data_IF_480161930235
#
_entry.id   IF_480161930235
#
_cell.length_a   1.000
_cell.length_b   1.000
_cell.length_c   1.000
_cell.angle_alpha   90.00
_cell.angle_beta   90.00
_cell.angle_gamma   90.00
#
_symmetry.space_group_name_H-M   'P 1'
#
loop_
_entity.id
_entity.type
_entity.pdbx_description
1 polymer ?
#
# COMPACT_ATOMS: atom_id res chain seq x y z
N UNK A 1 23.42 35.38 -13.49
CA UNK A 1 22.49 34.70 -12.49
C UNK A 1 23.50 33.65 -12.13
N UNK A 2 24.02 33.83 -11.14
CA UNK A 2 24.88 32.11 -10.57
C UNK A 2 23.59 31.41 -10.17
N UNK A 3 23.68 29.90 -11.10
CA UNK A 3 22.65 29.00 -10.66
C UNK A 3 23.99 28.42 -9.03
N UNK A 4 22.34 29.27 -8.63
CA UNK A 4 22.66 28.57 -7.16
C UNK A 4 22.60 27.33 -7.18
N UNK A 5 23.36 26.42 -7.03
CA UNK A 5 23.54 24.86 -6.87
C UNK A 5 22.74 24.44 -5.55
N UNK A 6 21.66 23.72 -6.04
CA UNK A 6 20.67 23.27 -4.68
C UNK A 6 21.47 22.47 -4.31
N UNK A 7 20.61 21.87 -2.39
CA UNK A 7 21.46 21.52 -1.96
C UNK A 7 21.33 20.18 -2.66
N UNK A 8 22.38 18.90 -2.39
CA UNK A 8 21.86 17.61 -2.83
C UNK A 8 21.22 16.72 -1.80
N UNK A 9 20.81 16.79 -0.51
CA UNK A 9 20.45 16.13 -0.21
C UNK A 9 18.56 16.49 0.91
N UNK A 10 18.35 18.30 -0.05
CA UNK A 10 16.98 18.34 0.83
C UNK A 10 16.91 19.87 -0.75
N UNK A 11 15.45 20.20 -0.29
CA UNK A 11 14.96 20.86 -1.32
C UNK A 11 13.62 21.03 -0.57
N UNK A 12 13.25 22.54 -0.67
CA UNK A 12 12.00 23.05 0.05
C UNK A 12 10.99 24.10 -1.00
N UNK A 13 10.26 23.48 -1.37
CA UNK A 13 9.46 23.94 -2.60
C UNK A 13 8.44 25.64 -2.38
N UNK A 14 9.24 26.21 -1.49
CA UNK A 14 8.70 27.52 -1.28
C UNK A 14 9.18 28.83 -1.21
N UNK A 15 9.25 29.93 -1.54
CA UNK A 15 10.18 30.80 -1.33
C UNK A 15 10.64 31.14 0.54
N UNK A 16 11.41 31.28 0.38
CA UNK A 16 12.16 31.69 2.09
C UNK A 16 12.66 32.74 2.05
N UNK A 17 12.15 33.89 2.67
CA UNK A 17 12.97 34.99 3.25
C UNK A 17 14.51 34.85 3.47
N UNK A 18 15.56 34.27 3.34
CA UNK A 18 16.81 33.32 3.48
C UNK A 18 17.68 34.30 2.89
N UNK A 19 18.84 34.32 3.01
CA UNK A 19 20.02 34.64 2.26
C UNK A 19 20.79 33.01 1.83
N UNK A 20 20.31 32.18 3.08
CA UNK A 20 21.19 31.13 2.88
C UNK A 20 20.07 29.75 3.41
N UNK A 21 19.78 29.31 2.78
CA UNK A 21 18.77 27.80 2.81
C UNK A 21 19.40 26.84 3.49
N UNK A 22 20.72 26.70 3.49
CA UNK A 22 21.34 25.51 4.34
C UNK A 22 21.14 25.95 5.65
N UNK A 23 21.26 27.23 6.55
CA UNK A 23 20.55 27.24 7.60
C UNK A 23 19.29 26.63 7.94
N UNK A 24 18.37 26.34 7.36
CA UNK A 24 17.00 25.88 7.29
C UNK A 24 16.84 24.65 7.05
N UNK A 25 18.42 24.00 6.96
CA UNK A 25 18.27 22.57 6.52
C UNK A 25 17.19 21.75 7.50
N UNK A 26 16.10 20.41 7.44
CA UNK A 26 15.86 19.70 7.75
C UNK A 26 16.43 18.61 8.84
N UNK A 27 17.85 18.58 8.39
CA UNK A 27 18.67 17.62 9.17
C UNK A 27 19.20 18.35 10.68
N UNK A 28 18.84 19.95 10.66
CA UNK A 28 19.94 20.61 11.64
C UNK A 28 19.05 21.21 12.54
N UNK A 29 17.93 21.71 12.10
CA UNK A 29 16.89 22.53 12.91
C UNK A 29 15.41 22.50 12.23
N UNK A 30 15.00 22.79 13.50
CA UNK A 30 13.12 22.13 13.39
C UNK A 30 12.51 23.40 12.38
N UNK A 31 11.45 22.76 11.67
CA UNK A 31 10.83 23.06 10.70
C UNK A 31 10.23 24.37 11.06
N UNK A 32 9.59 25.07 11.99
CA UNK A 32 8.12 25.64 12.43
C UNK A 32 8.34 27.20 11.58
N UNK A 33 8.43 27.41 10.61
CA UNK A 33 8.45 28.09 10.20
C UNK A 33 7.90 27.99 8.87
N UNK A 34 7.04 26.86 8.73
CA UNK A 34 6.43 25.85 7.55
C UNK A 34 4.67 25.37 8.37
N UNK A 35 5.21 25.42 9.53
CA UNK A 35 4.07 24.98 9.98
C UNK A 35 3.59 25.45 11.71
N UNK A 36 2.43 25.54 11.93
CA UNK A 36 2.63 25.65 13.73
C UNK A 36 2.83 24.17 13.71
N UNK A 37 3.60 24.55 15.51
CA UNK A 37 3.56 22.95 16.17
C UNK A 37 2.46 22.53 16.31
N UNK A 38 1.19 22.76 16.40
CA UNK A 38 0.06 21.98 16.77
C UNK A 38 -0.32 20.92 15.65
N UNK A 39 -0.12 22.18 14.07
CA UNK A 39 0.03 20.55 13.16
C UNK A 39 0.84 19.68 13.07
N UNK A 40 2.30 19.69 13.79
CA UNK A 40 3.40 19.14 13.87
C UNK A 40 3.08 17.51 14.40
N UNK A 41 2.88 18.11 16.02
CA UNK A 41 2.33 17.85 16.90
C UNK A 41 0.68 16.43 16.59
N UNK A 42 0.15 17.11 15.43
CA UNK A 42 -0.85 15.92 15.21
C UNK A 42 -1.00 15.68 14.71
N UNK A 43 0.20 15.57 13.03
CA UNK A 43 0.85 14.52 12.00
C UNK A 43 1.84 13.67 12.55
N UNK A 44 2.55 13.93 14.58
CA UNK A 44 2.80 12.66 14.95
C UNK A 44 1.53 12.40 15.57
N UNK A 45 0.77 12.77 16.28
CA UNK A 45 -0.44 11.51 16.82
C UNK A 45 -0.65 10.98 15.61
N UNK A 46 -0.94 11.11 14.71
CA UNK A 46 -1.63 10.59 13.62
C UNK A 46 -0.29 9.35 13.30
N UNK A 47 0.44 9.24 12.94
CA UNK A 47 1.78 8.93 13.17
C UNK A 47 2.25 7.62 13.68
N UNK A 48 2.14 8.10 15.04
CA UNK A 48 2.24 6.96 16.38
C UNK A 48 0.71 5.99 16.57
N UNK A 49 -0.24 6.72 15.88
CA UNK A 49 -1.71 5.78 15.85
C UNK A 49 -1.59 4.70 14.37
N UNK A 50 -0.77 5.09 13.65
CA UNK A 50 -0.27 3.84 12.38
C UNK A 50 0.66 3.23 12.84
N UNK A 51 1.65 3.57 13.85
CA UNK A 51 2.51 2.25 14.84
C UNK A 51 1.83 1.25 15.69
N UNK A 52 1.11 1.97 16.25
CA UNK A 52 0.61 1.23 17.32
C UNK A 52 -0.76 0.49 16.87
N UNK A 53 -1.39 0.60 15.79
CA UNK A 53 -2.13 -0.30 15.07
C UNK A 53 -1.34 -0.90 14.28
N UNK A 54 -0.92 -0.47 13.63
CA UNK A 54 -0.24 -0.78 11.69
C UNK A 54 0.94 -2.28 12.47
N UNK A 55 1.94 -2.24 13.17
CA UNK A 55 2.93 -2.98 13.79
C UNK A 55 2.12 -4.73 14.57
N UNK A 56 1.04 -4.55 15.39
CA UNK A 56 0.23 -5.44 15.41
C UNK A 56 -0.88 -5.73 14.71
N UNK A 57 -1.56 -5.74 14.23
CA UNK A 57 -2.02 -5.91 13.16
C UNK A 57 -1.88 -6.55 11.77
N UNK A 58 -0.27 -6.47 11.26
CA UNK A 58 0.39 -6.69 10.32
C UNK A 58 1.00 -8.36 11.08
N UNK A 59 1.97 -7.90 11.77
CA UNK A 59 2.49 -8.71 12.84
C UNK A 59 1.44 -10.18 13.21
N UNK A 60 0.55 -9.48 13.51
CA UNK A 60 -0.79 -10.57 14.15
C UNK A 60 -1.24 -11.60 12.26
N UNK A 61 -1.21 -11.20 11.65
CA UNK A 61 -1.49 -11.28 10.84
C UNK A 61 -0.34 -12.37 10.14
N UNK A 62 0.65 -12.50 9.92
CA UNK A 62 1.94 -12.79 9.62
C UNK A 62 2.01 -14.22 10.69
N UNK A 63 2.08 -14.05 12.44
CA UNK A 63 2.01 -14.97 13.07
C UNK A 63 1.02 -15.98 13.40
N UNK A 64 -0.37 -15.75 12.73
CA UNK A 64 -1.54 -16.36 13.06
C UNK A 64 -1.45 -17.27 11.58
N UNK A 65 -0.79 -17.03 10.42
CA UNK A 65 -0.72 -17.51 9.02
C UNK A 65 0.21 -18.86 9.74
N UNK A 66 1.21 -18.48 10.24
CA UNK A 66 2.12 -19.36 10.99
C UNK A 66 1.88 -20.32 12.01
N UNK A 67 1.01 -19.96 12.30
CA UNK A 67 0.68 -20.44 13.53
C UNK A 67 -0.72 -21.68 13.09
N UNK A 68 -1.36 -21.34 12.30
CA UNK A 68 -2.83 -22.26 11.85
C UNK A 68 -2.69 -22.78 10.29
N UNK A 69 -2.52 -24.20 10.89
CA UNK A 69 -1.98 -24.81 8.96
C UNK A 69 -3.02 -24.58 8.16
N UNK A 70 -3.65 -24.30 8.27
CA UNK A 70 -5.50 -23.93 7.46
C UNK A 70 -5.45 -23.07 6.70
N UNK A 71 -4.24 -21.92 7.40
CA UNK A 71 -4.32 -20.36 6.82
C UNK A 71 -2.75 -20.67 5.57
N UNK A 72 -1.83 -21.63 5.97
CA UNK A 72 -1.56 -21.98 5.02
C UNK A 72 -1.51 -22.42 3.27
N UNK A 73 -2.62 -21.67 2.96
CA UNK A 73 -3.29 -21.84 1.36
C UNK A 73 -2.45 -20.64 0.73
N UNK A 74 -2.62 -21.44 -1.02
CA UNK A 74 -1.64 -20.55 -2.22
C UNK A 74 -2.53 -19.23 -1.97
N UNK A 75 -3.40 -18.75 -1.48
CA UNK A 75 -4.46 -17.63 -1.56
C UNK A 75 -3.58 -16.70 -0.38
N UNK A 76 -3.47 -17.42 0.63
CA UNK A 76 -2.83 -15.99 1.98
C UNK A 76 -1.24 -15.95 1.36
N UNK A 77 -0.53 -16.56 0.88
CA UNK A 77 0.75 -16.23 0.44
C UNK A 77 1.22 -14.53 0.22
N UNK A 78 -0.12 -14.14 -0.71
CA UNK A 78 -0.03 -12.59 -1.21
C UNK A 78 -0.23 -11.79 -0.17
N UNK A 79 -1.06 -12.25 1.19
CA UNK A 79 -1.22 -11.83 1.99
C UNK A 79 -0.75 -11.31 2.98
N UNK A 80 0.13 -12.31 3.11
CA UNK A 80 1.49 -12.26 4.27
C UNK A 80 2.13 -11.74 3.73
N UNK A 81 2.51 -11.77 2.18
CA UNK A 81 3.24 -10.68 1.59
C UNK A 81 3.38 -9.53 1.54
N UNK A 82 2.09 -8.96 1.59
CA UNK A 82 1.79 -7.40 2.00
C UNK A 82 1.78 -7.18 3.26
N UNK A 83 1.66 -8.07 4.07
CA UNK A 83 1.42 -7.66 5.49
C UNK A 83 3.29 -7.79 6.01
N UNK A 84 3.99 -8.24 5.37
CA UNK A 84 5.55 -8.05 5.72
C UNK A 84 5.43 -6.89 4.84
N UNK A 85 5.40 -6.41 3.70
CA UNK A 85 5.63 -5.36 3.60
C UNK A 85 5.03 -3.80 3.83
N UNK A 86 4.08 -3.85 4.39
CA UNK A 86 3.26 -2.97 5.50
C UNK A 86 4.26 -2.63 6.91
N UNK A 87 4.82 -4.10 7.48
CA UNK A 87 5.61 -4.33 8.63
C UNK A 87 6.66 -3.01 8.25
N UNK A 88 7.71 -3.41 7.20
CA UNK A 88 8.42 -2.88 6.99
C UNK A 88 8.18 -1.19 6.93
N UNK A 89 7.32 -0.99 6.39
CA UNK A 89 6.84 0.64 6.28
C UNK A 89 6.21 1.43 7.49
N UNK A 90 5.42 0.29 8.17
CA UNK A 90 5.22 0.78 9.16
C UNK A 90 6.64 1.00 10.82
N UNK A 91 7.68 -0.32 10.43
CA UNK A 91 8.81 0.11 11.54
C UNK A 91 9.62 0.97 11.07
N UNK A 92 9.84 1.02 9.57
CA UNK A 92 11.01 2.45 9.36
C UNK A 92 10.28 3.41 9.11
N UNK A 93 9.15 4.03 8.10
CA UNK A 93 8.73 4.73 7.27
C UNK A 93 7.86 5.08 8.78
N UNK A 94 6.55 4.82 9.09
CA UNK A 94 5.60 5.60 9.85
C UNK A 94 6.33 6.09 11.06
N UNK A 95 7.42 4.77 11.32
CA UNK A 95 7.92 5.16 13.02
C UNK A 95 9.23 6.76 13.09
N UNK A 96 10.08 6.85 11.79
CA UNK A 96 10.58 7.51 11.43
C UNK A 96 9.91 8.70 11.23
N UNK A 97 8.96 8.67 10.66
CA UNK A 97 7.97 9.79 9.93
C UNK A 97 7.40 10.61 11.60
N UNK A 98 7.14 9.99 12.73
CA UNK A 98 6.13 9.89 14.08
C UNK A 98 7.58 10.79 14.50
N UNK A 99 8.55 9.97 14.82
CA UNK A 99 9.54 10.79 15.20
C UNK A 99 9.99 12.51 14.93
N UNK A 100 10.06 12.29 13.56
CA UNK A 100 10.48 13.56 13.01
C UNK A 100 9.54 14.48 13.20
N UNK A 101 8.41 14.07 13.00
CA UNK A 101 7.13 14.84 13.42
C UNK A 101 7.44 15.46 14.77
N UNK A 102 7.19 14.86 15.98
CA UNK A 102 7.59 15.40 17.07
C UNK A 102 8.71 15.82 17.35
N UNK A 103 9.88 15.58 16.65
CA UNK A 103 10.69 16.73 16.98
C UNK A 103 10.55 17.95 16.20
N UNK A 104 9.51 18.17 15.31
CA UNK A 104 9.22 18.73 14.11
C UNK A 104 10.80 18.95 13.00
N UNK A 105 11.56 18.20 12.89
CA UNK A 105 12.13 17.97 11.93
C UNK A 105 12.80 16.72 11.45
N UNK A 106 13.93 16.50 10.79
CA UNK A 106 14.26 15.21 10.32
C UNK A 106 15.70 15.03 10.49
N UNK A 107 15.86 14.85 12.01
CA UNK A 107 16.94 14.97 12.98
C UNK A 107 17.83 14.01 13.16
N UNK A 108 17.44 12.92 11.90
CA UNK A 108 18.21 11.57 11.91
C UNK A 108 18.91 11.49 10.30
N UNK A 109 19.49 12.45 10.17
CA UNK A 109 20.18 12.90 8.68
C UNK A 109 20.01 12.57 7.70
N UNK A 110 20.50 13.11 6.55
CA UNK A 110 20.48 12.67 4.94
C UNK A 110 20.19 11.00 4.62
N UNK A 111 21.07 10.12 5.50
CA UNK A 111 21.18 8.96 5.46
C UNK A 111 20.09 8.41 5.33
N UNK A 112 19.21 8.50 6.36
CA UNK A 112 18.52 7.87 7.47
C UNK A 112 17.01 8.01 6.52
N UNK A 113 17.14 9.38 5.93
CA UNK A 113 16.21 10.06 5.10
C UNK A 113 16.53 9.00 3.62
N UNK A 114 17.21 8.49 3.14
CA UNK A 114 17.38 7.59 2.19
C UNK A 114 16.92 6.35 2.12
N UNK A 115 16.92 6.08 3.48
CA UNK A 115 16.67 4.76 4.32
C UNK A 115 15.27 4.75 4.62
N UNK A 116 14.89 5.32 4.85
CA UNK A 116 12.99 6.05 5.17
C UNK A 116 12.68 5.64 3.99
N UNK A 117 12.92 6.68 3.03
CA UNK A 117 12.19 6.79 1.17
C UNK A 117 12.78 5.48 0.67
N UNK A 118 13.50 4.70 0.54
CA UNK A 118 14.02 3.55 -0.19
C UNK A 118 12.91 2.95 0.43
N UNK A 119 12.45 2.36 1.80
CA UNK A 119 11.76 1.36 2.61
C UNK A 119 10.61 1.36 2.35
N UNK A 120 10.03 2.67 2.64
CA UNK A 120 8.57 3.68 2.49
C UNK A 120 7.97 3.13 1.03
N UNK A 121 9.09 3.35 0.05
CA UNK A 121 8.70 3.29 -1.56
C UNK A 121 8.54 1.38 -1.96
N UNK A 122 9.01 1.01 -0.83
CA UNK A 122 9.71 -0.70 -1.58
C UNK A 122 8.64 -1.45 -1.31
N UNK A 123 8.11 -0.90 0.09
CA UNK A 123 7.10 -1.60 0.72
C UNK A 123 5.28 -1.07 0.40
N UNK A 124 5.58 0.50 0.17
CA UNK A 124 4.56 0.91 -0.38
C UNK A 124 4.09 0.15 -2.32
N UNK A 125 5.69 -0.32 -3.04
CA UNK A 125 4.97 -0.70 -3.96
C UNK A 125 4.55 -2.05 -4.14
N UNK A 126 5.81 -3.15 -3.24
CA UNK A 126 4.89 -4.55 -2.92
C UNK A 126 3.78 -4.77 -2.12
N UNK A 127 3.29 -3.99 -1.68
CA UNK A 127 1.78 -3.41 -1.08
C UNK A 127 0.57 -3.35 -2.69
N UNK A 128 0.85 -2.39 -3.40
CA UNK A 128 0.00 -1.97 -4.29
C UNK A 128 0.26 -3.02 -5.57
N UNK A 129 1.71 -3.59 -6.12
CA UNK A 129 1.78 -5.10 -6.45
C UNK A 129 0.52 -6.10 -6.27
N UNK A 130 1.11 -6.53 -5.15
CA UNK A 130 0.06 -7.81 -4.07
C UNK A 130 -1.24 -7.34 -4.71
N UNK A 131 -1.88 -6.13 -4.40
CA UNK A 131 -3.53 -5.72 -4.75
C UNK A 131 -3.35 -6.39 -6.35
N UNK A 132 -2.78 -6.05 -7.44
CA UNK A 132 -2.91 -6.09 -8.64
C UNK A 132 -3.07 -8.10 -8.89
N UNK A 133 -1.73 -8.48 -8.06
CA UNK A 133 -1.82 -10.06 -8.30
C UNK A 133 -2.85 -10.73 -7.47
N UNK A 134 -3.39 -10.28 -6.48
CA UNK A 134 -5.10 -10.68 -5.83
C UNK A 134 -5.76 -10.66 -6.94
N UNK A 135 -6.09 -9.29 -7.75
CA UNK A 135 -7.10 -9.07 -8.53
C UNK A 135 -6.96 -10.19 -9.58
N UNK A 136 -5.92 -10.24 -10.45
CA UNK A 136 -5.42 -11.12 -11.25
C UNK A 136 -6.05 -12.80 -11.01
N UNK A 137 -5.35 -13.42 -9.81
CA UNK A 137 -5.59 -14.62 -9.35
C UNK A 137 -6.89 -14.80 -10.00
N UNK A 138 -7.93 -14.02 -8.53
CA UNK A 138 -9.14 -14.03 -8.77
C UNK A 138 -9.81 -13.96 -10.01
N UNK A 139 -9.12 -13.20 -10.99
CA UNK A 139 -9.75 -13.32 -12.40
C UNK A 139 -9.30 -14.81 -12.76
N UNK A 140 -8.18 -14.90 -13.13
CA UNK A 140 -8.00 -16.52 -13.00
C UNK A 140 -8.88 -17.48 -12.62
N UNK A 141 -8.94 -17.82 -11.49
CA UNK A 141 -9.76 -19.11 -10.64
C UNK A 141 -11.09 -18.59 -11.07
N UNK A 142 -11.81 -17.61 -10.85
CA UNK A 142 -12.92 -17.63 -11.37
C UNK A 142 -13.85 -17.42 -12.75
N UNK A 143 -13.00 -16.43 -13.17
CA UNK A 143 -13.82 -16.21 -14.68
C UNK A 143 -13.26 -16.83 -16.09
N UNK A 144 -12.02 -17.62 -15.72
CA UNK A 144 -11.34 -18.21 -16.53
C UNK A 144 -10.64 -19.74 -16.02
N UNK A 145 -11.89 -20.78 -15.75
CA UNK A 145 -11.64 -22.10 -15.82
C UNK A 145 -10.63 -22.71 -17.05
N UNK A 146 -9.05 -22.28 -16.64
CA UNK A 146 -8.43 -21.81 -18.20
C UNK A 146 -8.38 -23.77 -18.34
N UNK A 147 -8.79 -24.75 -18.74
CA UNK A 147 -9.04 -26.24 -18.87
C UNK A 147 -8.85 -26.62 -17.43
N UNK A 148 -7.47 -27.60 -17.62
CA UNK A 148 -7.12 -27.85 -16.13
C UNK A 148 -6.29 -27.20 -15.39
N UNK A 149 -6.08 -26.26 -15.65
CA UNK A 149 -5.51 -24.85 -14.54
C UNK A 149 -5.89 -25.22 -13.29
N UNK A 150 -4.81 -25.72 -12.41
CA UNK A 150 -5.32 -25.02 -11.11
C UNK A 150 -4.12 -24.42 -10.25
N UNK A 151 -4.42 -23.76 -9.49
CA UNK A 151 -3.24 -22.62 -9.07
C UNK A 151 -2.77 -23.01 -7.80
N UNK A 152 -1.98 -23.41 -8.03
CA UNK A 152 -0.13 -23.79 -7.34
C UNK A 152 0.33 -23.20 -6.35
N UNK A 153 0.67 -23.75 -5.65
CA UNK A 153 1.76 -22.86 -4.64
C UNK A 153 3.18 -22.14 -5.45
N UNK A 154 3.68 -22.81 -6.36
CA UNK A 154 4.59 -22.11 -7.32
C UNK A 154 4.28 -20.74 -7.89
N UNK A 155 2.66 -20.92 -8.11
CA UNK A 155 2.01 -19.27 -8.84
C UNK A 155 2.41 -18.74 -8.13
N UNK A 156 1.37 -19.04 -6.89
CA UNK A 156 1.54 -17.81 -5.69
C UNK A 156 2.78 -17.48 -5.26
N UNK A 157 3.75 -18.08 -4.91
CA UNK A 157 5.07 -17.71 -5.00
C UNK A 157 5.81 -16.35 -5.81
N UNK A 158 5.40 -17.33 -6.93
CA UNK A 158 5.85 -15.96 -8.07
C UNK A 158 5.36 -15.10 -8.18
N UNK A 159 4.05 -14.83 -7.80
CA UNK A 159 3.58 -13.77 -7.72
C UNK A 159 3.77 -12.92 -6.46
N UNK A 160 4.52 -13.35 -5.19
CA UNK A 160 5.01 -12.52 -4.26
C UNK A 160 6.01 -12.56 -4.95
N UNK A 161 7.33 -12.70 -5.61
CA UNK A 161 8.74 -12.60 -6.03
C UNK A 161 8.47 -11.47 -7.52
N UNK A 162 7.81 -11.46 -8.21
CA UNK A 162 7.15 -10.36 -8.80
C UNK A 162 6.90 -9.21 -8.15
N UNK A 163 5.87 -9.23 -7.28
CA UNK A 163 5.91 -7.81 -6.32
C UNK A 163 6.95 -7.41 -6.11
N UNK A 164 8.18 -7.52 -5.52
CA UNK A 164 9.56 -7.24 -5.09
C UNK A 164 10.26 -6.78 -6.37
N UNK A 165 10.66 -7.90 -7.17
CA UNK A 165 10.83 -7.03 -8.55
C UNK A 165 10.32 -5.96 -8.91
N UNK A 166 9.52 -6.15 -8.94
CA UNK A 166 8.44 -4.68 -9.94
C UNK A 166 8.94 -3.46 -8.55
N UNK A 167 8.94 -3.70 -7.08
CA UNK A 167 9.45 -2.62 -6.63
C UNK A 167 10.72 -2.53 -6.46
N UNK A 168 11.78 -3.09 -6.50
CA UNK A 168 12.81 -2.45 -6.80
C UNK A 168 13.15 -2.28 -7.52
N UNK A 169 12.45 -2.15 -9.51
CA UNK A 169 13.05 -1.48 -9.96
C UNK A 169 12.00 -0.25 -9.93
N UNK A 170 11.28 -0.16 -9.08
CA UNK A 170 10.45 1.94 -8.72
C UNK A 170 11.42 2.01 -7.67
N UNK A 171 11.56 1.47 -6.65
CA UNK A 171 12.25 2.16 -5.64
C UNK A 171 13.99 2.45 -5.49
N UNK A 172 14.84 1.14 -6.56
CA UNK A 172 16.17 1.26 -6.27
C UNK A 172 16.97 2.55 -7.32
N UNK A 173 15.86 2.98 -8.27
CA UNK A 173 16.57 4.19 -9.26
C UNK A 173 17.19 5.49 -8.53
N UNK A 174 16.28 5.96 -7.45
CA UNK A 174 17.08 7.09 -6.15
C UNK A 174 17.94 6.70 -5.93
N UNK A 175 18.28 5.60 -6.08
CA UNK A 175 20.02 5.78 -4.58
C UNK A 175 21.06 5.62 -5.75
N UNK A 176 20.70 5.84 -7.41
CA UNK A 176 21.60 5.16 -8.20
C UNK A 176 21.28 6.77 -9.29
N UNK A 177 21.00 7.54 -8.84
CA UNK A 177 20.92 9.24 -9.63
C UNK A 177 19.52 9.34 -10.35
N UNK A 178 18.43 7.99 -10.39
CA UNK A 178 17.39 8.56 -11.16
C UNK A 178 16.69 8.69 -10.42
N UNK A 179 16.56 10.31 -9.95
CA UNK A 179 15.80 10.68 -9.33
C UNK A 179 16.47 10.73 -7.52
N UNK A 180 15.85 11.09 -6.70
CA UNK A 180 16.59 11.02 -5.23
C UNK A 180 15.81 11.22 -4.50
N UNK A 181 16.04 10.63 -2.87
CA UNK A 181 15.26 10.82 -2.10
C UNK A 181 15.58 11.75 -0.96
N UNK A 182 14.63 12.70 -0.94
CA UNK A 182 14.40 13.81 0.04
C UNK A 182 13.40 13.98 1.09
N UNK A 183 13.52 15.04 2.01
CA UNK A 183 12.39 15.19 2.54
C UNK A 183 11.44 15.95 1.89
N UNK A 184 10.01 15.38 2.06
CA UNK A 184 8.79 16.10 1.54
C UNK A 184 7.81 16.71 2.44
N UNK A 185 7.30 17.59 1.96
CA UNK A 185 6.11 18.13 2.37
C UNK A 185 6.50 19.14 4.03
N UNK A 186 6.49 18.97 4.70
CA UNK A 186 6.83 19.39 6.28
C UNK A 186 8.15 19.15 6.55
N UNK A 187 8.64 18.33 5.91
CA UNK A 187 10.14 17.92 5.73
C UNK A 187 10.61 17.47 7.03
N UNK A 188 9.61 16.43 7.14
CA UNK A 188 8.85 15.34 8.50
C UNK A 188 8.52 13.67 8.26
N UNK A 189 8.97 13.72 6.84
CA UNK A 189 8.70 12.20 5.94
C UNK A 189 9.98 12.37 4.93
N UNK A 190 10.26 11.38 4.41
CA UNK A 190 11.17 11.42 3.18
C UNK A 190 10.44 10.39 2.11
N UNK A 191 10.66 10.34 0.60
CA UNK A 191 10.15 10.17 -0.60
C UNK A 191 10.60 10.34 -1.90
N UNK A 192 10.49 9.85 -2.71
CA UNK A 192 10.97 10.57 -4.02
C UNK A 192 10.94 11.93 -4.41
N UNK A 193 12.38 12.68 -5.38
CA UNK A 193 12.12 14.07 -5.23
C UNK A 193 10.70 14.11 -6.40
N UNK A 194 9.99 14.81 -6.21
CA UNK A 194 8.72 15.28 -7.13
C UNK A 194 8.73 17.05 -6.92
N UNK A 195 9.68 17.71 -6.92
CA UNK A 195 9.83 18.97 -6.42
C UNK A 195 10.20 19.60 -7.80
N UNK A 196 11.89 18.97 -7.72
CA UNK A 196 12.88 20.08 -8.33
C UNK A 196 12.63 19.45 -9.67
N UNK A 197 13.09 20.39 -11.15
CA UNK A 197 13.44 20.01 -12.11
C UNK A 197 14.55 20.54 -12.63
N UNK A 198 14.90 20.39 -13.79
CA UNK A 198 16.09 20.94 -14.91
C UNK A 198 17.03 20.45 -13.98
N UNK A 199 17.45 19.23 -13.63
CA UNK A 199 18.31 19.23 -12.51
C UNK A 199 19.20 17.90 -13.32
N UNK A 200 20.57 17.34 -12.59
CA UNK A 200 21.56 16.40 -13.19
C UNK A 200 20.38 15.03 -12.16
N UNK A 201 19.39 14.66 -11.86
CA UNK A 201 18.57 13.70 -11.25
C UNK A 201 17.48 13.06 -11.99
N UNK A 202 17.04 14.57 -12.82
CA UNK A 202 16.25 13.62 -14.41
C UNK A 202 14.81 13.26 -13.44
N UNK A 203 13.95 13.85 -12.41
CA UNK A 203 13.24 13.64 -11.27
C UNK A 203 12.07 13.45 -13.07
N UNK A 204 11.81 14.38 -13.61
CA UNK A 204 10.54 14.67 -13.76
C UNK A 204 10.39 13.11 -14.87
N UNK A 205 11.48 12.79 -15.89
CA UNK A 205 10.93 11.43 -16.18
C UNK A 205 10.40 10.47 -14.89
N UNK A 206 11.24 10.10 -13.46
CA UNK A 206 10.68 9.36 -12.94
C UNK A 206 9.48 9.41 -12.35
N UNK A 207 9.22 10.51 -12.33
CA UNK A 207 7.93 10.73 -11.88
C UNK A 207 6.48 10.38 -12.27
N UNK A 208 7.28 10.67 -14.16
CA UNK A 208 6.24 10.08 -14.99
C UNK A 208 6.52 8.27 -14.78
N UNK A 209 7.57 7.65 -14.91
CA UNK A 209 7.66 5.96 -14.84
C UNK A 209 7.03 5.90 -13.94
N UNK A 210 6.86 6.34 -12.38
CA UNK A 210 6.61 5.73 -11.55
C UNK A 210 4.53 6.13 -11.56
N UNK A 211 4.29 6.97 -12.34
CA UNK A 211 2.51 7.49 -12.35
C UNK A 211 1.85 6.09 -13.42
N UNK A 212 2.90 6.07 -14.63
CA UNK A 212 2.74 5.23 -15.54
C UNK A 212 2.60 3.50 -15.68
N UNK A 213 3.52 3.98 -14.81
CA UNK A 213 4.38 1.34 -14.63
C UNK A 213 3.98 1.51 -13.35
N UNK A 214 3.57 2.74 -11.94
CA UNK A 214 3.56 2.05 -10.76
C UNK A 214 2.37 2.35 -10.10
N UNK A 215 1.04 3.42 -10.83
CA UNK A 215 0.00 3.21 -10.64
C UNK A 215 -0.94 2.84 -11.55
N UNK A 216 -0.80 3.15 -13.15
CA UNK A 216 -1.37 3.20 -13.87
C UNK A 216 -1.59 1.03 -14.82
N UNK A 217 -0.24 0.54 -14.43
CA UNK A 217 -0.14 -0.76 -15.01
C UNK A 217 -1.10 -1.38 -13.37
N UNK A 218 -0.97 -1.35 -12.38
CA UNK A 218 -1.49 -1.94 -11.27
C UNK A 218 -2.96 -1.59 -11.44
N UNK A 219 -3.65 -0.06 -11.52
CA UNK A 219 -4.64 -0.01 -11.44
C UNK A 219 -5.24 -0.41 -12.34
N UNK A 220 -5.25 -0.26 -13.81
CA UNK A 220 -5.88 -0.94 -14.60
C UNK A 220 -6.02 -2.29 -14.24
N UNK A 221 -4.90 -3.21 -14.07
CA UNK A 221 -5.26 -4.31 -14.28
C UNK A 221 -6.38 -4.81 -13.10
N UNK A 222 -6.33 -4.04 -11.79
CA UNK A 222 -7.74 -4.49 -10.69
C UNK A 222 -9.05 -3.59 -11.62
N UNK A 223 -9.06 -2.96 -12.29
CA UNK A 223 -10.06 -2.57 -12.84
C UNK A 223 -10.88 -3.66 -13.19
N UNK A 224 -10.07 -4.03 -14.85
CA UNK A 224 -10.30 -4.80 -15.85
C UNK A 224 -10.67 -6.08 -15.33
N UNK A 225 -9.38 -6.30 -13.91
CA UNK A 225 -9.65 -8.20 -13.22
C UNK A 225 -11.34 -8.09 -12.66
N UNK A 226 -11.68 -7.04 -11.74
CA UNK A 226 -12.43 -6.97 -11.23
C UNK A 226 -13.79 -6.78 -12.02
N UNK A 227 -14.21 -6.09 -13.26
CA UNK A 227 -15.15 -5.91 -13.58
C UNK A 227 -15.18 -6.98 -14.29
N UNK A 228 -14.14 -7.94 -14.91
CA UNK A 228 -14.57 -9.30 -15.53
C UNK A 228 -14.99 -10.10 -14.35
N UNK A 229 -15.08 -10.03 -13.22
CA UNK A 229 -14.98 -10.98 -12.12
C UNK A 229 -16.73 -10.68 -11.72
N UNK A 230 -17.19 -9.37 -11.43
CA UNK A 230 -18.47 -8.98 -11.41
C UNK A 230 -18.98 -9.65 -12.63
N UNK A 231 -18.85 -9.19 -13.28
CA UNK A 231 -20.01 -9.74 -14.88
C UNK A 231 -19.73 -11.12 -15.07
N UNK A 232 -18.87 -11.67 -14.31
CA UNK A 232 -19.11 -13.44 -14.34
C UNK A 232 -20.00 -14.08 -13.38
N UNK A 233 -19.65 -13.29 -11.89
CA UNK A 233 -20.75 -13.62 -10.62
C UNK A 233 -22.04 -13.12 -10.86
N UNK A 234 -22.62 -12.07 -11.74
CA UNK A 234 -23.94 -11.65 -12.18
C UNK A 234 -24.16 -12.52 -13.12
N UNK A 235 -23.86 -13.03 -13.84
CA UNK A 235 -24.17 -14.13 -15.02
C UNK A 235 -24.78 -15.49 -14.58
N UNK A 236 -23.49 -15.72 -13.49
CA UNK A 236 -23.85 -16.66 -12.83
C UNK A 236 -25.13 -17.08 -11.71
N UNK A 237 -25.18 -15.84 -10.71
CA UNK A 237 -26.48 -15.75 -9.55
C UNK A 237 -27.31 -15.59 -10.49
N UNK A 238 -27.58 -14.89 -12.01
CA UNK A 238 -28.48 -14.67 -12.76
C UNK A 238 -29.06 -16.21 -13.32
N UNK A 239 -28.42 -16.98 -13.49
CA UNK A 239 -28.28 -18.47 -13.77
C UNK A 239 -28.92 -19.32 -12.38
N UNK A 240 -28.65 -19.03 -11.76
CA UNK A 240 -28.89 -19.78 -10.33
C UNK A 240 -29.75 -18.72 -9.41
N UNK A 241 -31.20 -17.99 -9.86
CA UNK A 241 -31.55 -17.42 -9.15
C UNK A 241 -32.35 -17.98 -7.70
N UNK A 242 -32.29 -19.52 -8.11
CA UNK A 242 -33.20 -19.99 -6.52
C UNK A 242 -32.02 -20.70 -5.64
N UNK A 243 -30.76 -20.20 -5.85
CA UNK A 243 -29.67 -20.33 -4.59
C UNK A 243 -29.03 -19.13 -3.92
N UNK A 244 -29.98 -19.25 -2.77
CA UNK A 244 -29.39 -17.96 -1.77
C UNK A 244 -28.47 -17.86 -1.61
N UNK A 245 -27.35 -19.26 -0.96
CA UNK A 245 -26.25 -19.34 -1.10
C UNK A 245 -25.14 -18.92 -2.71
N UNK A 246 -25.39 -18.91 -3.46
CA UNK A 246 -25.05 -18.44 -4.76
C UNK A 246 -25.22 -17.25 -4.38
N UNK A 247 -26.15 -15.96 -4.16
CA UNK A 247 -26.40 -14.94 -4.37
C UNK A 247 -25.66 -13.90 -3.03
N UNK A 248 -25.73 -14.64 -1.64
CA UNK A 248 -24.85 -14.46 -1.12
C UNK A 248 -23.23 -14.27 -1.17
N UNK A 249 -22.76 -15.01 -1.37
CA UNK A 249 -21.46 -15.68 -2.02
C UNK A 249 -21.26 -14.25 -3.24
N UNK A 250 -21.99 -14.37 -4.12
CA UNK A 250 -21.76 -13.05 -4.89
C UNK A 250 -21.42 -11.41 -4.23
N UNK A 251 -22.75 -11.40 -3.59
CA UNK A 251 -22.73 -10.69 -2.51
C UNK A 251 -21.67 -9.79 -1.66
N UNK A 252 -20.96 -10.96 -1.00
CA UNK A 252 -19.81 -10.76 -0.30
C UNK A 252 -18.60 -10.28 -1.29
N UNK A 253 -18.36 -11.31 -1.57
CA UNK A 253 -17.33 -11.39 -2.90
C UNK A 253 -17.59 -9.38 -3.56
N UNK A 254 -18.58 -9.26 -4.42
CA UNK A 254 -18.54 -7.70 -4.47
C UNK A 254 -18.51 -6.58 -3.73
N UNK A 255 -19.13 -6.81 -2.68
CA UNK A 255 -18.37 -5.97 -1.63
C UNK A 255 -16.79 -5.65 -1.38
N UNK A 256 -16.27 -7.35 -0.91
CA UNK A 256 -14.81 -7.57 -1.01
C UNK A 256 -14.10 -6.50 -2.20
N UNK A 257 -14.19 -6.76 -3.22
CA UNK A 257 -13.85 -5.60 -4.29
C UNK A 257 -14.00 -4.65 -4.39
N UNK A 258 -15.29 -4.03 -4.16
CA UNK A 258 -15.81 -2.52 -4.32
C UNK A 258 -14.63 -1.78 -3.06
N UNK A 259 -14.53 -2.59 -2.18
CA UNK A 259 -13.62 -1.98 -1.05
C UNK A 259 -12.11 -1.87 -0.75
N UNK A 260 -11.47 -2.97 -1.62
CA UNK A 260 -10.34 -3.22 -2.60
C UNK A 260 -10.21 -1.78 -3.07
N UNK A 261 -10.50 -1.74 -4.15
CA UNK A 261 -10.94 -0.41 -5.42
C UNK A 261 -10.76 0.71 -4.69
N UNK A 262 -11.61 0.92 -3.63
CA UNK A 262 -11.81 1.85 -2.79
C UNK A 262 -10.90 2.47 -2.11
N UNK A 263 -10.28 1.34 -1.31
CA UNK A 263 -8.56 1.13 -0.65
C UNK A 263 -7.93 1.83 -1.56
N UNK A 264 -7.29 1.02 -2.69
CA UNK A 264 -6.49 1.24 -3.20
C UNK A 264 -6.83 3.20 -3.76
N UNK A 265 -7.86 3.75 -4.41
CA UNK A 265 -8.16 4.96 -4.32
C UNK A 265 -7.81 5.82 -3.50
N UNK A 266 -8.50 5.71 -2.49
CA UNK A 266 -8.01 6.86 -1.32
C UNK A 266 -6.76 6.78 -0.64
N UNK A 267 -6.25 6.05 -1.17
CA UNK A 267 -4.75 5.89 -0.13
C UNK A 267 -3.83 6.17 -1.11
N UNK A 268 -3.76 5.78 -2.68
CA UNK A 268 -2.85 5.88 -3.39
C UNK A 268 -2.85 7.34 -4.68
N UNK A 269 -4.22 7.23 -5.20
CA UNK A 269 -4.76 8.30 -6.10
C UNK A 269 -4.44 10.12 -5.24
N UNK A 270 -4.83 9.98 -3.81
CA UNK A 270 -3.94 11.78 -3.47
C UNK A 270 -2.78 11.93 -3.64
N UNK A 271 -2.00 10.83 -3.45
CA UNK A 271 -0.27 11.06 -3.70
C UNK A 271 0.33 11.05 -5.56
N UNK A 272 -0.31 9.84 -5.73
CA UNK A 272 -0.11 9.99 -7.63
C UNK A 272 -0.83 11.09 -8.43
N UNK A 273 -1.65 11.80 -7.87
CA UNK A 273 -2.39 12.93 -8.16
C UNK A 273 -1.71 14.40 -8.02
N UNK A 274 -1.29 14.79 -6.88
CA UNK A 274 -0.55 15.56 -6.11
C UNK A 274 1.10 15.44 -6.42
N UNK A 275 1.63 14.38 -7.17
CA UNK A 275 3.00 14.14 -7.89
C UNK A 275 2.60 14.48 -9.15
N UNK A 276 1.87 14.16 -9.77
CA UNK A 276 1.69 14.89 -10.97
C UNK A 276 1.31 15.90 -11.47
N UNK A 277 0.43 16.64 -10.62
CA UNK A 277 -0.41 18.28 -10.35
C UNK A 277 1.16 18.94 -9.95
N UNK A 278 2.26 18.56 -9.40
CA UNK A 278 3.45 19.46 -8.90
C UNK A 278 4.07 19.65 -10.41
N UNK A 279 4.05 18.46 -11.07
CA UNK A 279 4.92 18.17 -12.26
C UNK A 279 4.67 18.89 -13.39
N UNK A 280 3.47 19.11 -13.16
CA UNK A 280 2.80 20.25 -14.37
C UNK A 280 2.51 21.24 -14.09
N UNK A 281 2.27 21.73 -12.54
CA UNK A 281 2.17 23.17 -12.20
C UNK A 281 3.49 23.81 -11.75
N UNK A 282 4.96 23.71 -12.28
CA UNK A 282 6.05 23.77 -12.13
C UNK A 282 5.66 25.28 -12.30
N UNK A 283 7.00 25.74 -10.70
CA UNK A 283 7.25 27.39 -10.19
C UNK A 283 5.75 27.89 -9.91
N UNK A 284 5.02 27.34 -9.71
CA UNK A 284 3.38 27.93 -8.54
C UNK A 284 3.91 27.56 -6.89
N UNK A 285 3.94 28.25 -6.57
CA UNK A 285 3.64 28.17 -5.02
C UNK A 285 2.59 26.93 -4.51
N UNK A 286 2.73 26.20 -3.27
CA UNK A 286 1.59 25.36 -2.67
C UNK A 286 1.83 25.51 -1.00
N UNK A 287 0.81 25.09 -0.54
CA UNK A 287 0.97 24.96 1.21
C UNK A 287 1.52 23.38 0.95
N UNK A 288 2.48 23.97 1.75
CA UNK A 288 3.52 22.50 2.39
C UNK A 288 2.72 21.70 3.32
N UNK A 289 1.70 21.98 4.04
CA UNK A 289 0.77 21.43 4.87
C UNK A 289 0.17 20.76 3.77
N UNK A 290 -0.26 21.07 2.99
CA UNK A 290 -0.99 20.09 2.01
C UNK A 290 -0.25 19.25 1.21
N UNK A 291 0.70 19.95 0.95
CA UNK A 291 1.45 18.91 0.23
C UNK A 291 2.09 16.84 1.43
N UNK A 292 2.04 17.33 2.71
CA UNK A 292 2.41 16.41 3.67
C UNK A 292 0.81 15.36 4.06
N UNK A 293 -0.19 15.92 3.38
CA UNK A 293 -1.43 15.13 3.23
C UNK A 293 -1.17 13.62 2.66
N UNK A 294 -0.99 13.55 1.47
CA UNK A 294 -1.08 12.64 0.44
C UNK A 294 -0.20 11.88 0.92
N UNK A 295 1.22 12.34 1.37
CA UNK A 295 2.03 10.91 1.79
C UNK A 295 1.74 10.43 2.88
N UNK A 296 1.30 11.05 4.05
CA UNK A 296 0.61 10.24 5.13
C UNK A 296 -0.52 9.34 5.09
N UNK A 297 -1.44 9.90 4.42
CA UNK A 297 -2.47 9.17 3.88
C UNK A 297 -1.95 7.47 3.28
N UNK A 298 -0.77 7.58 1.92
CA UNK A 298 0.05 6.84 1.72
C UNK A 298 -0.11 5.60 2.88
N UNK A 299 0.69 6.26 3.64
CA UNK A 299 1.07 5.21 5.01
C UNK A 299 0.16 4.71 5.68
N UNK A 300 -0.94 5.31 6.15
CA UNK A 300 -2.56 4.57 6.56
C UNK A 300 -2.74 3.25 5.80
N UNK A 301 -2.14 3.17 4.87
CA UNK A 301 -2.03 1.54 3.86
C UNK A 301 -1.74 0.15 4.67
N UNK A 302 -0.69 0.52 5.51
CA UNK A 302 -0.04 -0.62 6.69
C UNK A 302 -1.47 -0.56 7.54
N UNK A 303 -2.34 0.31 7.92
CA UNK A 303 -3.60 -0.27 9.01
C UNK A 303 -4.93 -0.51 8.17
N UNK A 304 -5.26 0.21 6.89
CA UNK A 304 -6.39 -0.43 6.59
C UNK A 304 -6.51 -1.41 5.37
N UNK A 305 -5.34 -1.76 4.99
CA UNK A 305 -5.18 -3.26 4.10
C UNK A 305 -5.75 -4.22 4.94
N UNK A 306 -4.64 -4.44 6.04
CA UNK A 306 -4.79 -5.40 6.45
C UNK A 306 -6.76 -6.06 7.27
N UNK A 307 -7.07 -4.44 7.59
CA UNK A 307 -8.23 -4.74 7.96
C UNK A 307 -9.25 -4.85 6.86
N UNK A 308 -9.24 -4.76 5.69
CA UNK A 308 -10.27 -5.44 4.93
C UNK A 308 -9.78 -6.67 5.09
N UNK A 309 -8.54 -7.28 4.43
CA UNK A 309 -8.37 -8.91 4.55
C UNK A 309 -8.85 -9.46 5.70
N UNK A 310 -8.48 -9.15 6.83
CA UNK A 310 -8.75 -9.97 7.95
C UNK A 310 -10.05 -9.90 7.94
N UNK A 311 -10.88 -8.83 8.50
CA UNK A 311 -12.47 -8.93 8.54
C UNK A 311 -13.24 -9.25 7.38
N UNK A 312 -12.88 -9.50 6.00
CA UNK A 312 -13.70 -10.02 4.89
C UNK A 312 -13.22 -11.39 4.88
N UNK A 313 -11.96 -11.93 5.12
CA UNK A 313 -11.86 -13.58 5.72
C UNK A 313 -12.21 -13.94 6.75
N UNK A 314 -13.34 -13.98 6.75
CA UNK A 314 -14.24 -15.45 7.84
C UNK A 314 -13.14 -16.50 8.64
N UNK A 315 -12.02 -17.03 7.56
CA UNK A 315 -11.51 -18.10 8.18
C UNK A 315 -9.88 -17.28 8.91
N UNK A 316 -9.83 -16.16 8.14
CA UNK A 316 -8.37 -15.49 8.92
C UNK A 316 -9.33 -14.81 10.66
N UNK A 317 -10.14 -14.32 10.49
CA UNK A 317 -10.84 -13.49 11.19
C UNK A 317 -11.20 -14.38 12.30
N UNK A 318 -11.42 -16.03 12.40
CA UNK A 318 -11.75 -17.00 13.38
C UNK A 318 -10.69 -17.02 13.47
N UNK A 319 -9.52 -17.19 13.01
CA UNK A 319 -7.93 -17.75 13.50
C UNK A 319 -7.45 -16.93 14.65
N UNK A 320 -7.62 -15.81 13.82
CA UNK A 320 -6.68 -14.26 14.90
C UNK A 320 -7.86 -14.28 16.04
N UNK A 321 -9.09 -14.04 15.54
CA UNK A 321 -9.62 -14.25 17.13
C UNK A 321 -9.73 -15.14 18.27
N UNK A 322 -9.52 -17.04 17.74
CA UNK A 322 -8.63 -17.74 18.50
C UNK A 322 -7.14 -17.61 19.07
N UNK A 323 -6.39 -16.67 18.50
CA UNK A 323 -5.43 -15.92 18.63
C UNK A 323 -4.62 -15.29 20.25
N UNK A 324 -5.87 -13.97 19.74
CA UNK A 324 -6.11 -13.08 20.82
C UNK A 324 -6.61 -13.85 21.97
N UNK A 325 -7.68 -14.31 21.85
CA UNK A 325 -8.23 -15.27 23.43
C UNK A 325 -7.19 -16.24 23.91
N UNK A 326 -6.29 -16.77 23.79
CA UNK A 326 -6.36 -17.82 24.06
C UNK A 326 -6.62 -18.97 23.67
N UNK A 327 -7.02 -19.45 22.39
CA UNK A 327 -7.63 -20.29 22.57
C UNK A 327 -9.60 -20.60 21.95
N UNK A 328 -9.89 -19.42 23.28
CA UNK A 328 -11.62 -19.39 23.79
C UNK A 328 -12.01 -18.34 22.09
N UNK A 329 -12.91 -19.04 21.73
CA UNK A 329 -13.81 -18.35 20.21
C UNK A 329 -14.53 -17.62 21.21
N UNK A 330 -14.76 -16.18 21.10
CA UNK A 330 -15.91 -15.43 21.12
C UNK A 330 -17.04 -15.65 20.99
N UNK A 331 -17.12 -15.87 19.61
CA UNK A 331 -18.47 -16.35 18.20
C UNK A 331 -18.69 -17.79 18.31
N UNK A 332 -17.90 -18.44 19.20
CA UNK A 332 -18.19 -20.02 19.03
C UNK A 332 -17.91 -20.73 18.00
N UNK A 333 -17.69 -22.07 17.85
CA UNK A 333 -17.06 -22.70 17.13
C UNK A 333 -18.23 -23.31 16.36
N UNK A 334 -19.04 -22.17 15.71
CA UNK A 334 -20.02 -23.07 14.26
C UNK A 334 -19.57 -23.15 12.92
N UNK A 335 -18.41 -22.94 13.12
CA UNK A 335 -17.49 -23.11 11.76
C UNK A 335 -16.78 -24.39 11.35
N UNK A 336 -16.40 -25.48 12.30
CA UNK A 336 -15.27 -26.59 12.47
C UNK A 336 -16.36 -27.32 11.08
N UNK A 337 -17.40 -27.48 10.77
CA UNK A 337 -17.72 -28.02 9.97
C UNK A 337 -18.59 -27.50 8.65
N UNK A 338 -18.77 -26.29 8.11
CA UNK A 338 -19.22 -25.45 6.75
C UNK A 338 -18.20 -24.85 6.26
N UNK A 339 -16.43 -24.79 6.39
CA UNK A 339 -15.61 -23.92 6.00
C UNK A 339 -14.22 -24.89 5.26
N UNK A 340 -14.63 -25.85 4.46
CA UNK A 340 -14.69 -26.29 3.23
C UNK A 340 -14.61 -24.92 2.26
N UNK A 341 -12.95 -24.87 1.99
CA UNK A 341 -12.98 -23.94 1.00
C UNK A 341 -13.31 -22.77 0.80
N UNK A 342 -12.83 -21.05 1.07
CA UNK A 342 -13.33 -19.81 0.57
C UNK A 342 -14.23 -20.47 -0.56
N UNK A 343 -15.89 -20.27 0.02
CA UNK A 343 -16.95 -20.90 -1.08
C UNK A 343 -17.43 -20.49 -2.20
N UNK A 344 -16.24 -19.42 -2.84
CA UNK A 344 -15.90 -18.76 -4.17
C UNK A 344 -15.24 -20.34 -5.14
N UNK A 345 -14.41 -21.28 -4.31
CA UNK A 345 -13.68 -22.16 -5.00
C UNK A 345 -14.39 -23.80 -5.17
N UNK A 346 -15.86 -23.88 -4.53
CA UNK A 346 -16.59 -24.94 -4.51
C UNK A 346 -17.42 -24.48 -5.61
N UNK A 347 -17.96 -23.49 -6.09
CA UNK A 347 -18.74 -23.27 -7.22
C UNK A 347 -18.04 -24.10 -8.43
N UNK A 348 -16.79 -24.00 -8.50
CA UNK A 348 -16.10 -24.39 -9.52
C UNK A 348 -16.34 -25.90 -10.14
N UNK A 349 -16.32 -26.55 -8.81
CA UNK A 349 -16.07 -28.05 -8.79
C UNK A 349 -17.29 -29.10 -8.97
N UNK A 350 -18.52 -28.48 -8.88
CA UNK A 350 -19.73 -29.10 -8.68
C UNK A 350 -20.58 -29.28 -10.29
N UNK A 351 -20.50 -28.15 -11.32
CA UNK A 351 -21.24 -28.85 -12.04
C UNK A 351 -20.34 -27.58 -13.23
N UNK A 352 -20.40 -28.22 -14.20
CA UNK A 352 -20.09 -28.49 -15.85
C UNK A 352 -19.82 -29.83 -16.09
N UNK A 353 -20.93 -30.55 -15.95
CA UNK A 353 -20.71 -32.09 -16.78
C UNK A 353 -20.85 -31.94 -18.07
N UNK A 354 -20.07 -32.23 -19.28
CA UNK A 354 -20.36 -31.49 -20.58
C UNK A 354 -21.71 -32.48 -21.06
N UNK A 355 -22.51 -31.87 -21.84
CA UNK A 355 -23.30 -32.60 -22.80
C UNK A 355 -22.89 -32.00 -24.36
#
# INVERSE_FOLDING_TARGET
IQEQELPEDFYIPIPLETSNITLLSPFLVPQVHLASSGVFMSMAAFMFFLVITGLPINLLTVVCTFKYKKLRSHLNYILVNLAVANLLVVSVGSTTAFYSFFRMFFSLGATACKIEGFVATVGGMVSLWSLAVIAFERFLVICKPVGNFTFKSSHAIMGCVFTWIMALIASAPPLFGWSRYIPEGLQCSCGPDWYTTNNKYNNESYVMFLFCFCFGVPFTTIVFCYTKLLLTLRSVAKSQEQSATTQKAEREVTKMVVVMVLGFLVCWLPYASFSLWVVFHRGETFDLRVASVPSIFSKASTVYNPIIYVFMNKQFRSCMMKLIFCGKSPFGDEDDASSQVTQVSSVSTSQVAPA
#
